data_IF_195491880469
#
_entry.id   IF_195491880469
#
_cell.length_a   1.000
_cell.length_b   1.000
_cell.length_c   1.000
_cell.angle_alpha   90.00
_cell.angle_beta   90.00
_cell.angle_gamma   90.00
#
_symmetry.space_group_name_H-M   'P 1'
#
loop_
_entity.id
_entity.type
_entity.pdbx_description
1 polymer ?
#
# COMPACT_ATOMS: atom_id res chain seq x y z
N UNK A 1 15.81 -26.50 -66.67
CA UNK A 1 15.04 -25.04 -65.78
C UNK A 1 15.97 -24.28 -65.40
N UNK A 2 15.36 -22.60 -65.64
CA UNK A 2 16.36 -21.60 -65.49
C UNK A 2 16.15 -21.13 -64.05
N UNK A 3 17.71 -21.25 -62.93
CA UNK A 3 17.90 -20.38 -62.04
C UNK A 3 17.60 -18.97 -62.25
N UNK A 4 16.92 -18.38 -61.68
CA UNK A 4 17.00 -16.74 -61.97
C UNK A 4 17.24 -16.15 -60.29
N UNK A 5 18.28 -15.60 -60.47
CA UNK A 5 19.26 -14.93 -59.38
C UNK A 5 18.04 -13.66 -58.88
N UNK A 6 17.93 -13.00 -58.05
CA UNK A 6 17.53 -11.36 -57.58
C UNK A 6 18.40 -11.01 -56.44
N UNK A 7 19.70 -10.86 -56.44
CA UNK A 7 20.52 -10.14 -54.89
C UNK A 7 19.55 -8.62 -54.60
N UNK A 8 19.31 -8.36 -53.72
CA UNK A 8 18.91 -6.82 -53.53
C UNK A 8 20.07 -6.47 -52.36
N UNK A 9 20.98 -5.99 -53.01
CA UNK A 9 21.70 -4.85 -52.26
C UNK A 9 20.77 -3.61 -51.22
N UNK A 10 21.28 -3.76 -50.30
CA UNK A 10 20.72 -2.68 -49.42
C UNK A 10 21.94 -1.71 -48.77
N UNK A 11 22.28 -0.23 -49.18
CA UNK A 11 23.04 0.12 -48.51
C UNK A 11 22.85 0.79 -47.29
N UNK A 12 24.14 1.04 -46.55
CA UNK A 12 23.90 1.70 -45.45
C UNK A 12 23.99 3.35 -45.57
N UNK A 13 22.69 3.96 -44.91
CA UNK A 13 22.48 4.96 -44.43
C UNK A 13 23.44 5.70 -43.68
N UNK A 14 24.68 6.43 -43.62
CA UNK A 14 25.44 6.60 -42.60
C UNK A 14 24.80 7.79 -42.10
N UNK A 15 24.42 8.31 -40.39
CA UNK A 15 23.81 9.01 -40.17
C UNK A 15 24.95 9.73 -39.49
N UNK A 16 25.61 11.17 -39.87
CA UNK A 16 26.61 11.86 -38.81
C UNK A 16 25.76 11.75 -37.57
N UNK A 17 26.88 11.64 -36.87
CA UNK A 17 27.21 12.29 -35.30
C UNK A 17 27.80 13.46 -35.41
N UNK A 18 26.58 14.19 -35.03
CA UNK A 18 27.28 15.77 -34.47
C UNK A 18 26.69 16.05 -32.81
N UNK A 19 27.46 16.41 -32.16
CA UNK A 19 27.36 16.56 -30.36
C UNK A 19 26.72 17.60 -29.79
N UNK A 20 25.08 17.22 -29.55
CA UNK A 20 24.06 17.81 -28.72
C UNK A 20 24.00 17.63 -27.03
N UNK A 21 24.91 18.73 -26.61
CA UNK A 21 25.54 19.35 -25.28
C UNK A 21 24.28 18.27 -23.95
N UNK A 22 24.97 17.51 -22.77
CA UNK A 22 24.60 17.37 -22.38
C UNK A 22 23.60 18.38 -21.46
N UNK A 23 22.74 17.80 -20.30
CA UNK A 23 22.07 19.03 -19.18
C UNK A 23 22.32 17.92 -18.46
N UNK A 24 22.51 18.63 -16.89
CA UNK A 24 23.34 17.83 -16.04
C UNK A 24 22.72 16.88 -15.18
N UNK A 25 22.98 15.74 -14.36
CA UNK A 25 22.51 14.71 -13.70
C UNK A 25 21.00 15.78 -12.78
N UNK A 26 20.42 14.45 -12.73
CA UNK A 26 19.48 14.18 -11.75
C UNK A 26 19.47 12.84 -11.11
N UNK A 27 19.82 11.94 -10.20
CA UNK A 27 19.72 10.72 -9.63
C UNK A 27 18.64 10.21 -9.24
N UNK A 28 17.96 9.88 -10.71
CA UNK A 28 17.17 8.39 -11.01
C UNK A 28 17.59 7.54 -10.22
N UNK A 29 17.06 6.78 -9.03
CA UNK A 29 17.62 6.09 -8.25
C UNK A 29 16.54 4.69 -8.94
N UNK A 30 17.31 3.71 -9.27
CA UNK A 30 16.59 2.91 -10.18
C UNK A 30 16.28 1.89 -9.18
N UNK A 31 15.08 1.64 -9.08
CA UNK A 31 14.10 1.39 -7.57
C UNK A 31 14.37 -0.89 -8.74
N UNK A 32 15.24 -1.00 -8.19
CA UNK A 32 15.48 -2.85 -8.64
C UNK A 32 14.30 -3.39 -8.01
N UNK A 33 13.36 -3.92 -9.06
CA UNK A 33 12.48 -4.65 -8.09
C UNK A 33 13.68 -5.83 -8.04
N UNK A 34 13.41 -6.54 -6.81
CA UNK A 34 13.97 -8.12 -7.30
C UNK A 34 13.11 -8.91 -7.12
N UNK A 35 13.22 -9.50 -8.02
CA UNK A 35 11.53 -10.54 -8.76
C UNK A 35 11.44 -11.41 -7.05
N UNK A 36 9.98 -11.69 -7.33
CA UNK A 36 9.48 -12.59 -6.01
C UNK A 36 9.69 -13.77 -6.50
N UNK A 37 10.89 -14.40 -6.18
CA UNK A 37 11.45 -16.19 -6.92
C UNK A 37 12.20 -16.13 -5.48
N UNK A 38 11.40 -17.41 -4.42
CA UNK A 38 12.48 -17.81 -3.38
C UNK A 38 13.10 -16.82 -2.47
N UNK A 39 11.92 -16.25 -1.78
CA UNK A 39 12.42 -16.11 -0.19
C UNK A 39 12.05 -16.83 1.31
N UNK A 40 11.72 -18.17 0.93
CA UNK A 40 12.27 -19.30 1.48
C UNK A 40 13.85 -19.20 2.03
N UNK A 41 14.11 -18.13 2.86
CA UNK A 41 15.07 -18.88 4.16
C UNK A 41 15.64 -17.42 4.21
N UNK A 42 15.31 -17.31 5.65
CA UNK A 42 15.55 -18.24 6.73
C UNK A 42 14.49 -17.68 8.52
N UNK A 43 14.12 -19.05 8.64
CA UNK A 43 13.67 -19.73 9.95
C UNK A 43 15.15 -20.52 10.79
N UNK A 44 15.74 -19.31 11.76
CA UNK A 44 16.71 -20.11 12.51
C UNK A 44 17.41 -18.95 13.36
N UNK A 45 17.11 -19.83 14.63
CA UNK A 45 18.38 -19.53 15.76
C UNK A 45 17.68 -18.28 16.45
N UNK A 46 16.83 -18.58 17.17
CA UNK A 46 16.87 -18.04 18.85
C UNK A 46 15.50 -18.70 19.28
N UNK A 47 15.78 -20.15 19.85
CA UNK A 47 14.06 -21.23 20.41
C UNK A 47 15.07 -20.68 21.82
N UNK A 48 14.47 -19.53 23.09
CA UNK A 48 14.38 -19.18 24.30
C UNK A 48 13.94 -17.83 24.74
N UNK A 49 12.86 -18.07 25.55
CA UNK A 49 11.72 -17.23 25.52
C UNK A 49 10.72 -16.89 24.57
N UNK A 50 9.23 -17.36 24.44
CA UNK A 50 8.44 -17.05 23.80
C UNK A 50 7.66 -16.13 24.40
N UNK A 51 8.40 -15.01 23.35
CA UNK A 51 7.98 -13.44 23.58
C UNK A 51 6.82 -13.58 22.99
N UNK A 52 5.59 -13.42 23.25
CA UNK A 52 4.61 -13.00 22.55
C UNK A 52 4.81 -11.40 21.50
N UNK A 53 5.76 -11.56 20.44
CA UNK A 53 5.98 -10.51 20.07
C UNK A 53 4.92 -9.89 19.14
N UNK A 54 4.49 -8.26 18.65
CA UNK A 54 3.27 -8.47 17.56
C UNK A 54 4.63 -8.63 16.10
N UNK A 55 3.25 -9.19 15.70
CA UNK A 55 4.32 -9.16 13.73
C UNK A 55 3.58 -8.75 12.86
N UNK A 56 3.73 -8.46 11.82
CA UNK A 56 3.21 -7.65 11.00
C UNK A 56 3.08 -8.64 9.49
N UNK A 57 2.63 -8.81 8.77
CA UNK A 57 2.20 -9.48 7.46
C UNK A 57 1.64 -8.46 6.26
N UNK A 58 1.95 -8.07 5.69
CA UNK A 58 1.33 -7.11 4.48
C UNK A 58 1.27 -7.91 3.19
N UNK A 59 0.37 -8.14 2.40
CA UNK A 59 0.20 -8.27 1.07
C UNK A 59 -0.75 -7.30 0.63
N UNK A 60 0.03 -6.58 -0.04
CA UNK A 60 -0.36 -5.54 -1.27
C UNK A 60 -1.00 -6.99 -2.04
N UNK A 61 -3.04 -6.43 -2.87
CA UNK A 61 -3.18 -7.37 -3.45
C UNK A 61 -2.17 -6.99 -4.88
N UNK A 62 -2.21 -8.35 -5.33
CA UNK A 62 -0.39 -8.54 -6.33
C UNK A 62 -0.96 -8.53 -7.55
N UNK A 63 -2.16 -8.10 -8.38
CA UNK A 63 -2.99 -8.14 -9.58
C UNK A 63 -2.69 -5.98 -9.65
N UNK A 64 -2.32 -5.45 -8.58
CA UNK A 64 -2.32 -4.23 -9.06
C UNK A 64 -0.67 -3.90 -9.39
N UNK A 65 -0.89 -2.84 -10.62
CA UNK A 65 0.09 -1.97 -10.84
C UNK A 65 0.47 -1.57 -9.70
N UNK A 66 1.50 -1.94 -8.68
CA UNK A 66 2.40 -0.55 -7.68
C UNK A 66 2.25 0.80 -8.01
N UNK A 67 0.45 1.33 -8.19
CA UNK A 67 0.78 2.89 -8.19
C UNK A 67 1.07 3.24 -6.74
N UNK A 68 1.64 4.32 -6.84
CA UNK A 68 1.75 5.42 -5.91
C UNK A 68 0.80 5.31 -4.36
N UNK A 69 -0.75 4.90 -4.43
CA UNK A 69 -1.13 5.01 -3.54
C UNK A 69 -1.00 3.64 -2.77
N UNK A 70 -1.14 2.60 -3.36
CA UNK A 70 -0.78 1.15 -2.86
C UNK A 70 0.83 1.27 -2.23
N UNK A 71 1.73 1.82 -2.85
CA UNK A 71 2.73 2.25 -2.20
C UNK A 71 2.71 2.78 -0.95
N UNK A 72 2.15 3.88 -0.73
CA UNK A 72 2.12 4.69 0.43
C UNK A 72 1.05 3.61 1.09
N UNK A 73 0.25 3.29 1.17
CA UNK A 73 -0.64 2.39 2.24
C UNK A 73 0.42 1.41 2.60
N UNK A 74 1.36 0.88 2.02
CA UNK A 74 2.16 -0.32 2.21
C UNK A 74 3.22 0.00 2.78
N UNK A 75 3.54 1.43 2.76
CA UNK A 75 4.43 1.94 3.52
C UNK A 75 4.17 2.59 5.09
N UNK A 76 2.86 2.68 5.01
CA UNK A 76 2.28 3.30 6.13
C UNK A 76 2.11 2.35 6.95
N UNK A 77 1.62 1.11 6.79
CA UNK A 77 1.19 -0.22 7.14
C UNK A 77 2.62 -0.50 7.81
N UNK A 78 3.79 -0.35 6.98
CA UNK A 78 4.85 -1.04 7.53
C UNK A 78 5.79 -0.12 8.89
N UNK A 79 5.59 1.44 8.75
CA UNK A 79 5.99 2.15 9.97
C UNK A 79 5.11 1.85 10.97
N UNK A 80 3.82 1.98 11.06
CA UNK A 80 2.91 1.36 12.13
C UNK A 80 3.02 0.36 12.89
N UNK A 81 3.62 -0.61 12.03
CA UNK A 81 3.81 -2.02 12.36
C UNK A 81 5.20 -1.83 13.29
N UNK A 82 6.33 -0.99 12.85
CA UNK A 82 7.14 -1.53 13.31
C UNK A 82 7.36 -0.28 14.80
N UNK A 83 6.41 0.50 14.87
CA UNK A 83 5.96 1.75 16.19
C UNK A 83 5.55 0.46 17.18
N UNK A 84 4.65 -0.39 16.99
CA UNK A 84 3.69 -1.21 17.81
C UNK A 84 4.60 -2.19 18.29
N UNK A 85 5.75 -2.52 17.78
CA UNK A 85 6.34 -4.06 17.93
C UNK A 85 7.38 -3.87 19.36
N UNK A 86 7.02 -2.94 20.47
CA UNK A 86 7.53 -2.91 21.46
C UNK A 86 6.42 -3.10 22.85
N UNK A 87 5.01 -2.96 21.97
CA UNK A 87 3.82 -3.23 22.48
C UNK A 87 3.79 -4.12 23.12
N UNK A 88 3.03 -4.92 24.65
CA UNK A 88 2.88 -6.40 24.96
C UNK A 88 1.66 -6.66 24.76
N UNK A 89 0.98 -5.58 24.70
CA UNK A 89 -0.39 -5.34 25.45
C UNK A 89 -1.54 -5.41 23.72
N UNK A 90 -2.10 -6.74 23.30
CA UNK A 90 -2.85 -6.84 22.19
C UNK A 90 -4.09 -5.71 22.10
N UNK A 91 -4.49 -5.31 22.81
CA UNK A 91 -5.54 -4.35 22.28
C UNK A 91 -5.03 -2.64 22.36
N UNK A 92 -4.05 -2.51 23.20
CA UNK A 92 -3.21 -0.99 22.78
C UNK A 92 -2.78 -0.97 21.54
N UNK A 93 -1.82 -2.17 20.61
CA UNK A 93 -1.41 -2.31 20.28
C UNK A 93 -2.27 -2.76 18.82
N UNK A 94 -3.82 -3.03 18.93
CA UNK A 94 -4.09 -2.73 17.56
C UNK A 94 -4.61 -1.39 18.02
N UNK A 95 -5.21 -0.57 18.97
CA UNK A 95 -5.86 0.51 18.32
C UNK A 95 -4.42 1.99 17.60
N UNK A 96 -3.26 1.75 18.41
CA UNK A 96 -2.28 1.93 17.98
C UNK A 96 -1.74 1.93 16.45
N UNK A 97 -1.98 0.39 15.97
CA UNK A 97 -1.55 0.10 15.15
C UNK A 97 -2.55 0.80 13.74
N UNK A 98 -3.61 0.89 14.02
CA UNK A 98 -4.76 1.69 13.49
C UNK A 98 -4.58 3.07 13.01
N UNK A 99 -4.37 3.60 14.46
CA UNK A 99 -3.92 4.78 14.24
C UNK A 99 -3.18 5.82 13.55
N UNK A 100 -1.85 4.96 13.71
CA UNK A 100 -0.67 5.49 13.07
C UNK A 100 -0.48 4.78 11.63
N UNK A 101 -1.31 4.02 11.14
CA UNK A 101 -1.26 3.79 9.80
C UNK A 101 -2.54 5.05 8.97
N UNK A 102 -3.66 5.32 9.31
CA UNK A 102 -4.43 5.51 8.96
C UNK A 102 -3.72 7.64 9.29
N UNK A 103 -2.51 8.16 9.58
CA UNK A 103 -1.96 9.32 9.57
C UNK A 103 -0.80 9.09 8.79
N UNK A 104 -0.03 7.98 8.85
CA UNK A 104 1.26 7.68 8.05
C UNK A 104 0.89 7.91 6.70
N UNK A 105 -0.62 7.49 6.00
CA UNK A 105 -1.24 7.09 4.64
C UNK A 105 -1.93 8.46 4.60
N UNK A 106 -2.33 9.18 5.61
CA UNK A 106 -2.60 10.96 5.11
C UNK A 106 -1.55 11.84 4.96
N UNK A 107 -0.71 11.32 5.51
CA UNK A 107 0.78 12.54 5.88
C UNK A 107 1.46 12.04 4.32
N UNK A 108 0.93 11.06 3.67
CA UNK A 108 1.91 11.04 2.61
C UNK A 108 1.12 11.13 1.19
N UNK A 109 0.02 11.03 1.13
CA UNK A 109 -1.74 11.27 0.85
C UNK A 109 -0.57 11.68 -0.84
N UNK A 110 -0.91 10.81 -1.63
CA UNK A 110 -0.54 11.09 -3.17
C UNK A 110 -0.77 11.80 -4.06
N UNK A 111 -2.28 11.64 -3.97
CA UNK A 111 -3.13 12.85 -4.29
C UNK A 111 -3.95 13.71 -3.31
N UNK A 112 -3.80 14.81 -2.70
CA UNK A 112 -4.88 15.48 -1.73
C UNK A 112 -6.54 15.75 -2.78
N UNK A 113 -6.24 16.19 -4.09
CA UNK A 113 -7.06 16.60 -4.54
C UNK A 113 -8.27 15.49 -5.11
N UNK A 114 -7.20 13.97 -4.89
CA UNK A 114 -8.81 12.83 -5.32
C UNK A 114 -8.86 12.51 -3.94
N UNK A 115 -8.08 11.89 -3.01
CA UNK A 115 -8.33 11.43 -1.93
C UNK A 115 -8.54 12.10 -1.36
N UNK A 116 -10.12 12.04 -0.65
CA UNK A 116 -10.51 12.44 0.51
C UNK A 116 -9.99 12.02 1.76
N UNK A 117 -9.59 10.93 1.93
CA UNK A 117 -9.43 10.07 3.31
C UNK A 117 -8.50 8.75 3.48
N UNK A 118 -8.09 8.59 3.86
CA UNK A 118 -7.08 7.47 4.31
C UNK A 118 -7.35 6.55 5.58
N UNK A 119 -8.23 5.07 5.42
CA UNK A 119 -8.79 4.03 6.45
C UNK A 119 -8.23 3.32 6.20
N UNK A 120 -8.05 2.98 7.90
CA UNK A 120 -7.64 1.47 7.85
C UNK A 120 -8.78 0.80 9.08
N UNK A 121 -9.03 -0.10 8.75
CA UNK A 121 -10.45 -0.70 9.08
C UNK A 121 -10.32 -2.37 9.01
N UNK A 122 -10.65 -2.90 10.21
CA UNK A 122 -10.59 -4.43 10.45
C UNK A 122 -11.76 -5.70 10.21
N UNK A 123 -13.09 -4.68 10.15
CA UNK A 123 -14.40 -5.16 9.98
C UNK A 123 -14.65 -5.30 8.66
N UNK A 124 -16.08 -5.95 8.40
CA UNK A 124 -16.91 -5.74 7.06
C UNK A 124 -17.12 -4.45 6.51
N UNK A 125 -17.40 -3.86 5.61
CA UNK A 125 -17.70 -2.93 5.44
C UNK A 125 -18.80 -2.67 4.10
N UNK A 126 -18.97 -1.74 3.23
CA UNK A 126 -20.12 -1.61 1.87
C UNK A 126 -19.56 -0.32 1.77
N UNK A 127 -19.17 -0.45 0.08
CA UNK A 127 -18.34 1.09 -0.25
C UNK A 127 -19.83 1.28 -1.62
N UNK A 128 -20.41 2.26 -1.93
CA UNK A 128 -20.89 2.72 -2.55
C UNK A 128 -20.33 2.81 -4.58
N UNK A 129 -19.22 3.48 -4.35
CA UNK A 129 -17.97 3.39 -5.88
C UNK A 129 -16.92 2.37 -5.12
N UNK A 130 -16.95 0.90 -5.82
CA UNK A 130 -15.88 0.50 -5.37
C UNK A 130 -14.30 0.75 -6.25
N UNK A 131 -14.70 1.55 -7.15
CA UNK A 131 -13.35 2.20 -7.96
C UNK A 131 -13.07 3.45 -7.35
N UNK A 132 -13.66 3.69 -6.62
CA UNK A 132 -13.39 5.11 -5.36
C UNK A 132 -12.06 4.88 -4.39
N UNK A 133 -12.42 2.98 -4.11
CA UNK A 133 -11.15 2.46 -3.60
C UNK A 133 -9.79 1.96 -4.27
N UNK A 134 -8.63 3.27 -3.47
CA UNK A 134 -7.28 3.16 -3.89
C UNK A 134 -6.32 2.44 -3.10
N UNK A 135 -5.01 2.13 -3.54
CA UNK A 135 -4.06 1.93 -2.88
C UNK A 135 -4.52 0.24 -1.84
N UNK A 136 -5.14 -0.25 -1.95
CA UNK A 136 -6.17 -1.16 -0.97
C UNK A 136 -4.91 -2.18 -0.43
N UNK A 137 -4.34 -1.86 0.86
CA UNK A 137 -3.61 -3.26 1.39
C UNK A 137 -3.65 -3.65 2.47
N UNK A 138 -3.97 -5.13 2.69
CA UNK A 138 -4.54 -6.12 3.60
C UNK A 138 -3.32 -6.05 4.39
N UNK A 139 -3.16 -6.06 5.70
CA UNK A 139 -2.81 -5.97 6.69
C UNK A 139 -2.98 -7.00 7.66
N UNK A 140 -2.15 -7.82 8.03
CA UNK A 140 -2.49 -8.58 9.14
C UNK A 140 -1.50 -8.54 10.42
N UNK A 141 -1.91 -8.00 11.62
CA UNK A 141 -1.55 -8.34 12.86
C UNK A 141 -1.54 -9.50 13.73
N UNK A 142 -0.35 -9.76 14.25
CA UNK A 142 -0.35 -11.54 14.59
C UNK A 142 0.22 -11.12 16.26
N UNK A 143 -0.02 -11.46 17.38
CA UNK A 143 0.31 -11.89 18.63
C UNK A 143 0.17 -13.06 18.92
N UNK A 144 1.38 -14.03 19.26
CA UNK A 144 0.44 -15.67 19.52
C UNK A 144 -0.17 -16.12 18.93
N UNK A 145 -1.21 -16.23 19.22
CA UNK A 145 -2.56 -17.45 18.59
C UNK A 145 -3.49 -15.96 18.45
N UNK A 146 -3.29 -14.46 18.67
CA UNK A 146 -4.11 -13.61 18.55
C UNK A 146 -3.87 -13.13 16.58
N UNK A 147 -4.75 -13.05 16.18
CA UNK A 147 -4.99 -12.19 14.58
C UNK A 147 -5.88 -11.23 14.53
N UNK A 148 -5.52 -10.25 13.65
CA UNK A 148 -6.40 -9.32 13.17
C UNK A 148 -6.22 -9.18 11.66
N UNK A 149 -7.04 -9.30 10.69
CA UNK A 149 -6.69 -8.56 9.36
C UNK A 149 -7.65 -7.10 9.64
N UNK A 150 -6.59 -6.59 8.75
CA UNK A 150 -6.93 -4.99 8.45
C UNK A 150 -7.34 -4.85 6.94
N UNK A 151 -8.24 -3.75 6.40
CA UNK A 151 -8.00 -3.14 5.20
C UNK A 151 -7.81 -1.54 5.36
N UNK A 152 -6.36 -1.49 4.58
CA UNK A 152 -5.94 0.06 4.86
C UNK A 152 -6.15 0.76 3.11
N UNK A 153 -6.41 1.75 3.02
CA UNK A 153 -6.89 2.59 1.69
C UNK A 153 -7.21 3.46 1.84
N UNK A 154 -7.18 4.10 0.54
CA UNK A 154 -7.43 5.65 0.18
C UNK A 154 -8.63 5.84 -0.40
N UNK A 155 -9.69 6.69 0.69
CA UNK A 155 -11.05 6.74 -0.34
C UNK A 155 -11.13 8.04 -1.08
N UNK A 156 -11.84 8.11 -2.27
CA UNK A 156 -11.96 9.35 -3.13
C UNK A 156 -12.98 10.22 -2.93
N UNK A 157 -13.54 11.67 -2.58
CA UNK A 157 -14.55 12.57 -2.60
C UNK A 157 -15.54 11.68 -3.81
N UNK A 158 -17.28 12.43 -3.17
CA UNK A 158 -18.06 11.74 -3.75
C UNK A 158 -18.22 10.32 -2.98
N UNK A 159 -17.49 9.05 -2.65
CA UNK A 159 -17.92 7.85 -1.93
C UNK A 159 -18.74 8.10 -0.50
N UNK A 160 -19.18 6.96 -0.44
CA UNK A 160 -20.15 6.38 0.98
C UNK A 160 -19.43 5.00 1.66
N UNK A 161 -18.95 4.90 2.31
CA UNK A 161 -18.46 3.71 3.39
C UNK A 161 -19.63 3.56 4.00
N UNK A 162 -20.30 2.34 4.36
CA UNK A 162 -21.09 2.10 5.81
C UNK A 162 -20.48 0.90 6.16
N UNK A 163 -20.28 1.05 7.68
CA UNK A 163 -19.31 -0.05 8.97
C UNK A 163 -20.46 -1.15 9.32
N UNK A 164 -19.58 -2.26 9.27
CA UNK A 164 -20.53 -3.09 10.15
C UNK A 164 -19.62 -3.70 11.12
N UNK A 165 -20.08 -2.85 12.33
CA UNK A 165 -18.84 -2.90 13.44
C UNK A 165 -19.54 -2.04 14.25
N UNK A 166 -18.75 -1.64 15.72
CA UNK A 166 -18.82 -0.40 16.51
C UNK A 166 -18.14 0.69 16.05
N UNK A 167 -17.40 0.87 15.16
CA UNK A 167 -16.36 1.85 15.13
C UNK A 167 -15.73 2.49 16.05
N UNK A 168 -14.93 1.80 17.11
CA UNK A 168 -14.24 2.27 17.80
C UNK A 168 -12.79 2.24 17.32
N UNK A 169 -11.61 2.86 17.92
CA UNK A 169 -10.19 3.36 17.42
C UNK A 169 -9.86 2.18 17.25
N UNK A 170 -10.05 0.76 18.45
CA UNK A 170 -9.70 -0.64 17.64
C UNK A 170 -9.63 -1.12 16.61
N UNK A 171 -10.77 -0.85 15.87
CA UNK A 171 -11.09 -1.26 14.85
C UNK A 171 -11.29 -0.23 13.44
N UNK A 172 -11.49 0.90 14.07
CA UNK A 172 -11.36 1.85 12.37
C UNK A 172 -10.07 3.05 13.13
N UNK A 173 -9.68 3.73 12.01
CA UNK A 173 -8.95 4.72 12.05
C UNK A 173 -9.45 5.46 10.45
N UNK A 174 -9.62 7.18 10.84
CA UNK A 174 -9.67 7.51 9.55
C UNK A 174 -9.56 9.02 9.50
N UNK A 175 -8.66 9.33 8.79
CA UNK A 175 -8.13 10.98 8.93
C UNK A 175 -8.11 11.39 7.29
N UNK A 176 -8.89 12.46 7.33
CA UNK A 176 -9.73 12.88 6.48
C UNK A 176 -9.57 14.46 6.06
N UNK A 177 -9.82 15.03 4.84
CA UNK A 177 -10.14 16.73 4.95
C UNK A 177 -11.27 16.86 4.88
N UNK A 178 -12.06 18.40 5.03
CA UNK A 178 -13.27 18.65 5.26
C UNK A 178 -14.09 18.11 4.56
N UNK A 179 -13.90 17.44 3.37
CA UNK A 179 -14.97 16.96 2.42
C UNK A 179 -15.42 16.00 2.79
N UNK A 180 -14.98 14.51 3.74
CA UNK A 180 -15.65 13.75 4.64
C UNK A 180 -15.97 14.05 5.71
N UNK A 181 -17.15 13.29 6.22
CA UNK A 181 -18.01 13.31 7.38
C UNK A 181 -17.86 11.99 8.18
N UNK A 182 -18.09 11.65 9.33
CA UNK A 182 -18.43 10.27 10.49
C UNK A 182 -19.40 10.66 11.29
N UNK A 183 -20.44 9.90 10.59
CA UNK A 183 -21.71 9.51 11.76
C UNK A 183 -21.79 8.75 12.31
N UNK A 184 -21.66 8.56 13.73
CA UNK A 184 -20.67 7.33 14.41
C UNK A 184 -22.15 6.67 14.83
N UNK A 185 -23.86 7.43 15.09
CA UNK A 185 -24.31 6.66 15.31
C UNK A 185 -25.27 6.08 13.75
N UNK A 186 -25.01 6.32 12.45
CA UNK A 186 -25.24 5.48 11.22
C UNK A 186 -24.13 4.81 10.76
N UNK A 187 -23.14 4.62 11.36
CA UNK A 187 -21.65 4.44 11.54
C UNK A 187 -21.66 4.38 9.57
N UNK A 188 -21.63 5.50 9.29
CA UNK A 188 -21.44 5.82 8.03
C UNK A 188 -20.07 7.37 7.52
N UNK A 189 -19.17 6.77 6.56
CA UNK A 189 -18.40 7.68 6.44
C UNK A 189 -18.89 8.20 4.98
N UNK A 190 -19.18 9.59 5.05
CA UNK A 190 -19.19 10.01 3.56
C UNK A 190 -18.03 11.06 2.97
N UNK A 191 -17.59 10.91 1.86
CA UNK A 191 -16.64 11.94 1.38
C UNK A 191 -17.33 12.13 0.29
#
# INVERSE_FOLDING_TARGET
MQFKNIFVLALPVAVLAAPIVAPAADNVAELVVRDVAAAEHQLGARQDIKQELIAIVISAAKDIVRDVATAVAAEGVKKAGQAIKALKNWTPAREAFTKATSAEMWAKNPDPTKYAAAICYNMGYSITDPAGVEGLVKAQLKSGLLKTDYDCFFMTAGNTMNLKGDGGFINLSFNADKRCTYDKNTKVIRC
#
